data_IF_948768269094
#
_entry.id   IF_948768269094
#
_cell.length_a   1.000
_cell.length_b   1.000
_cell.length_c   1.000
_cell.angle_alpha   90.00
_cell.angle_beta   90.00
_cell.angle_gamma   90.00
#
_symmetry.space_group_name_H-M   'P 1'
#
loop_
_entity.id
_entity.type
_entity.pdbx_description
1 polymer ?
#
# COMPACT_ATOMS: atom_id res chain seq x y z
N UNK A 1 -3.18 -7.48 -10.49
CA UNK A 1 -1.97 -6.23 -10.32
C UNK A 1 -1.17 -6.24 -11.48
N UNK A 2 -0.63 -6.96 -12.31
CA UNK A 2 0.12 -7.12 -13.29
C UNK A 2 -0.67 -6.14 -14.47
N UNK A 3 -1.98 -6.76 -14.65
CA UNK A 3 -2.40 -6.36 -15.38
C UNK A 3 -3.07 -4.92 -15.11
N UNK A 4 -3.38 -4.66 -14.63
CA UNK A 4 -3.51 -2.92 -14.12
C UNK A 4 -2.64 -2.14 -14.23
N UNK A 5 -1.30 -2.67 -13.82
CA UNK A 5 -0.22 -1.99 -14.01
C UNK A 5 0.59 -1.38 -15.32
N UNK A 6 -0.03 -2.25 -16.34
CA UNK A 6 0.45 -2.73 -17.82
C UNK A 6 -0.95 -1.97 -17.83
N UNK A 7 -2.14 -1.39 -17.74
CA UNK A 7 -2.94 -0.54 -18.36
C UNK A 7 -2.88 0.92 -17.56
N UNK A 8 -1.96 1.14 -16.46
CA UNK A 8 -1.41 2.21 -16.28
C UNK A 8 0.01 2.98 -16.81
N UNK A 9 0.52 1.93 -17.54
CA UNK A 9 1.81 2.03 -17.95
C UNK A 9 3.26 2.22 -16.98
N UNK A 10 2.45 2.27 -15.48
CA UNK A 10 3.96 1.57 -14.25
C UNK A 10 4.58 0.73 -14.25
N UNK A 11 5.94 0.89 -13.56
CA UNK A 11 6.59 0.35 -13.45
C UNK A 11 6.30 -0.33 -12.13
N UNK A 12 6.20 -2.08 -12.68
CA UNK A 12 5.82 -3.09 -11.15
C UNK A 12 6.77 -2.98 -9.92
N UNK A 13 6.27 -2.69 -9.06
CA UNK A 13 6.72 -2.25 -7.57
C UNK A 13 7.12 -3.51 -6.87
N UNK A 14 6.01 -4.14 -6.96
CA UNK A 14 5.86 -5.77 -6.46
C UNK A 14 6.30 -6.80 -7.13
N UNK A 15 7.24 -7.52 -7.24
CA UNK A 15 7.71 -8.22 -7.23
C UNK A 15 7.32 -9.78 -6.79
N UNK A 16 7.40 -10.66 -7.50
CA UNK A 16 6.89 -12.17 -7.09
C UNK A 16 6.90 -12.70 -5.85
N UNK A 17 8.48 -12.21 -5.06
CA UNK A 17 8.79 -12.90 -3.84
C UNK A 17 8.36 -11.64 -2.69
N UNK A 18 8.22 -10.60 -3.12
CA UNK A 18 7.29 -9.34 -2.17
C UNK A 18 6.27 -10.14 -1.68
N UNK A 19 5.56 -10.12 -3.08
CA UNK A 19 4.18 -10.68 -3.01
C UNK A 19 3.27 -11.94 -1.99
N UNK A 20 4.56 -12.81 -2.48
CA UNK A 20 4.68 -13.94 -1.49
C UNK A 20 5.01 -13.86 0.08
N UNK A 21 5.96 -12.80 0.46
CA UNK A 21 5.94 -12.47 1.67
C UNK A 21 5.14 -12.10 2.14
N UNK A 22 4.02 -10.50 1.54
CA UNK A 22 2.73 -10.06 2.06
C UNK A 22 1.80 -11.62 2.07
N UNK A 23 1.67 -12.69 1.30
CA UNK A 23 0.73 -13.45 1.47
C UNK A 23 1.05 -14.22 2.84
N UNK A 24 2.49 -14.16 3.30
CA UNK A 24 2.66 -15.06 4.57
C UNK A 24 2.60 -13.85 5.65
N UNK A 25 2.56 -13.00 5.36
CA UNK A 25 2.30 -12.11 6.83
C UNK A 25 0.70 -11.91 6.96
N UNK A 26 0.12 -12.10 6.49
CA UNK A 26 -1.30 -12.50 6.22
C UNK A 26 -1.63 -13.49 6.94
N UNK A 27 -1.10 -14.55 6.03
CA UNK A 27 -1.57 -15.96 6.96
C UNK A 27 -1.10 -16.34 8.42
N UNK A 28 -0.15 -15.38 8.59
CA UNK A 28 0.60 -15.85 10.10
C UNK A 28 -0.13 -14.42 10.69
N UNK A 29 -1.30 -13.54 10.47
CA UNK A 29 -1.82 -12.62 11.09
C UNK A 29 -0.79 -11.55 11.56
N UNK A 30 0.13 -11.36 11.02
CA UNK A 30 0.83 -10.15 10.94
C UNK A 30 0.44 -8.87 10.12
N UNK A 31 -0.35 -9.17 9.28
CA UNK A 31 -0.86 -8.03 8.14
C UNK A 31 -2.52 -8.30 8.17
N UNK A 32 -3.00 -7.08 7.90
CA UNK A 32 -4.70 -7.02 8.12
C UNK A 32 -4.80 -5.78 6.64
N UNK A 33 -6.14 -5.67 5.95
CA UNK A 33 -6.95 -5.13 5.86
C UNK A 33 -7.32 -4.33 6.60
N UNK A 34 -7.04 -2.70 6.57
CA UNK A 34 -8.03 -1.84 7.24
C UNK A 34 -8.52 -0.75 6.10
N UNK A 35 -9.77 -0.35 6.82
CA UNK A 35 -10.47 0.62 5.85
C UNK A 35 -9.57 2.24 6.70
N UNK A 36 -9.75 3.38 5.54
CA UNK A 36 -9.49 4.39 5.45
C UNK A 36 -11.00 5.28 5.92
N UNK A 37 -10.84 6.13 7.08
CA UNK A 37 -12.20 6.61 7.43
C UNK A 37 -12.38 7.99 6.81
N UNK A 38 -11.36 7.98 5.79
CA UNK A 38 -11.60 9.36 4.71
C UNK A 38 -11.98 9.35 2.60
N UNK A 39 -11.18 7.94 2.55
CA UNK A 39 -11.46 7.92 1.36
C UNK A 39 -12.26 6.13 1.19
N UNK A 40 -12.18 6.00 1.87
CA UNK A 40 -13.10 3.88 2.33
C UNK A 40 -11.95 3.10 1.83
N UNK A 41 -11.13 3.57 0.95
CA UNK A 41 -10.38 2.32 0.57
C UNK A 41 -9.49 1.38 1.62
N UNK A 42 -9.37 0.05 0.98
CA UNK A 42 -8.61 -1.07 2.11
C UNK A 42 -7.21 -1.14 1.61
N UNK A 43 -6.52 -0.43 2.50
CA UNK A 43 -4.55 -0.70 2.78
C UNK A 43 -4.68 -1.47 3.64
N UNK A 44 -3.54 -2.32 3.31
CA UNK A 44 -2.43 -3.19 4.14
C UNK A 44 -2.29 -2.32 5.74
N UNK A 45 -2.02 -2.91 6.96
CA UNK A 45 -2.20 -2.33 7.68
C UNK A 45 -1.29 -3.64 9.15
N UNK A 46 -0.97 -3.54 10.15
CA UNK A 46 -0.70 -4.41 11.06
C UNK A 46 -1.99 -4.33 11.55
N UNK A 47 -2.02 -6.00 11.89
CA UNK A 47 -3.35 -6.66 12.50
C UNK A 47 -3.64 -5.93 14.03
N UNK A 48 -2.76 -5.58 14.46
CA UNK A 48 -2.83 -5.47 16.08
C UNK A 48 -2.60 -3.89 16.58
N UNK A 49 -2.34 -3.27 15.25
CA UNK A 49 -2.73 -1.70 15.20
C UNK A 49 -4.01 -0.92 15.56
N UNK A 50 -4.30 -0.05 16.02
CA UNK A 50 -5.23 0.76 16.55
C UNK A 50 -6.17 0.85 14.66
N UNK A 51 -6.81 0.23 14.80
CA UNK A 51 -7.92 0.82 13.26
C UNK A 51 -8.78 1.72 13.31
N UNK A 52 -9.62 2.05 14.37
CA UNK A 52 -11.08 3.12 14.37
C UNK A 52 -10.53 4.31 13.79
N UNK A 53 -9.84 4.84 13.74
CA UNK A 53 -9.45 6.49 13.14
C UNK A 53 -8.53 6.15 12.11
N UNK A 54 -8.12 5.57 11.67
CA UNK A 54 -7.04 4.91 10.08
C UNK A 54 -7.30 5.92 9.11
N UNK A 55 -5.88 6.71 9.08
CA UNK A 55 -6.01 7.76 7.58
C UNK A 55 -4.78 6.96 7.37
N UNK A 56 -5.11 6.47 5.68
CA UNK A 56 -4.04 5.92 4.85
C UNK A 56 -3.01 7.26 4.28
N UNK A 57 -2.19 6.69 3.78
CA UNK A 57 -1.20 7.42 3.65
C UNK A 57 -0.99 8.28 2.34
N UNK A 58 -2.38 7.88 1.27
CA UNK A 58 -2.86 9.11 0.61
C UNK A 58 -3.38 10.15 0.68
N UNK A 59 -4.10 9.95 1.78
CA UNK A 59 -5.55 11.19 2.39
C UNK A 59 -4.60 11.82 3.33
N UNK A 60 -3.65 11.42 4.28
CA UNK A 60 -2.39 11.97 4.87
C UNK A 60 -1.04 11.84 4.38
N UNK A 61 -0.62 12.25 3.41
CA UNK A 61 0.67 12.18 2.80
C UNK A 61 1.85 12.73 3.80
N UNK A 62 3.05 11.44 3.71
CA UNK A 62 3.63 12.05 4.81
C UNK A 62 4.63 12.85 3.95
N UNK A 63 5.27 13.94 4.55
CA UNK A 63 6.03 15.54 4.01
C UNK A 63 7.38 14.80 3.26
N UNK A 64 7.70 13.81 2.79
CA UNK A 64 8.78 13.12 1.55
C UNK A 64 8.12 12.45 0.72
N UNK A 65 6.74 12.46 0.45
CA UNK A 65 5.22 11.74 -0.78
C UNK A 65 5.87 12.55 -1.49
N UNK A 66 6.22 11.85 -3.06
CA UNK A 66 6.41 12.17 -4.11
C UNK A 66 8.32 13.12 -4.13
N UNK A 67 8.93 13.00 -3.25
CA UNK A 67 10.43 13.62 -3.38
C UNK A 67 10.84 12.98 -4.37
N UNK A 68 11.06 11.61 -4.96
CA UNK A 68 11.87 10.75 -5.41
C UNK A 68 11.13 10.89 -6.73
N UNK A 69 10.83 11.75 -7.30
CA UNK A 69 10.88 11.98 -8.49
C UNK A 69 12.08 12.75 -9.03
N UNK A 70 13.13 11.99 -9.30
CA UNK A 70 14.05 12.85 -10.50
C UNK A 70 12.82 13.46 -11.34
N UNK A 71 13.54 14.24 -11.81
CA UNK A 71 12.77 15.72 -12.69
C UNK A 71 13.67 15.00 -13.65
N UNK A 72 12.07 14.03 -14.61
CA UNK A 72 12.54 13.60 -15.82
C UNK A 72 12.58 15.00 -16.65
N UNK A 73 14.46 14.63 -17.13
CA UNK A 73 14.31 16.20 -18.51
C UNK A 73 13.18 16.33 -19.30
#
# INVERSE_FOLDING_TARGET
YEEQISLEGVEPVLGLTRAWTLVRFFESDLLQLTTCTRCEGRFVAHAHSPTHDYVCGICQPPSRAGKTRKAQR
#
